data_IF_028341114654
#
_entry.id   IF_028341114654
#
_cell.length_a   1.000
_cell.length_b   1.000
_cell.length_c   1.000
_cell.angle_alpha   90.00
_cell.angle_beta   90.00
_cell.angle_gamma   90.00
#
_symmetry.space_group_name_H-M   'P 1'
#
loop_
_entity.id
_entity.type
_entity.pdbx_description
1 polymer ?
#
# COMPACT_ATOMS: atom_id res chain seq x y z
N UNK A 1 11.56 -21.65 58.74
CA UNK A 1 13.07 -21.99 58.44
C UNK A 1 12.44 -21.26 56.87
N UNK A 2 12.95 -19.90 57.17
CA UNK A 2 12.97 -18.92 55.83
C UNK A 2 13.99 -18.35 55.01
N UNK A 3 13.68 -17.95 53.86
CA UNK A 3 15.07 -18.03 53.08
C UNK A 3 13.81 -16.30 52.48
N UNK A 4 14.52 -15.23 52.94
CA UNK A 4 14.60 -13.99 52.01
C UNK A 4 15.37 -13.73 50.94
N UNK A 5 14.74 -12.93 49.70
CA UNK A 5 15.45 -13.20 48.67
C UNK A 5 15.27 -11.44 48.39
N UNK A 6 16.89 -10.42 48.27
CA UNK A 6 16.80 -9.39 48.06
C UNK A 6 16.71 -8.88 46.38
N UNK A 7 15.79 -7.86 46.41
CA UNK A 7 15.76 -7.21 45.01
C UNK A 7 17.05 -5.74 45.13
N UNK A 8 17.45 -5.88 44.05
CA UNK A 8 18.53 -4.78 43.68
C UNK A 8 18.26 -4.18 42.75
N UNK A 9 18.04 -2.70 42.84
CA UNK A 9 17.88 -1.33 41.58
C UNK A 9 18.57 -0.65 41.96
N UNK A 10 19.53 -0.09 40.58
CA UNK A 10 20.25 0.92 40.96
C UNK A 10 19.64 2.11 40.72
N UNK A 11 19.85 3.37 41.64
CA UNK A 11 18.89 4.41 41.82
C UNK A 11 20.58 5.17 41.64
N UNK A 12 20.32 5.79 40.36
CA UNK A 12 21.23 7.23 39.91
C UNK A 12 20.83 8.22 40.32
N UNK A 13 20.82 9.46 41.70
CA UNK A 13 21.06 10.99 42.06
C UNK A 13 21.80 11.83 41.17
N UNK A 14 21.41 12.80 40.62
CA UNK A 14 22.79 13.72 40.50
C UNK A 14 21.54 15.34 40.89
N UNK A 15 22.08 16.22 41.82
CA UNK A 15 21.81 17.07 42.67
C UNK A 15 22.44 18.64 41.59
N UNK A 16 21.53 19.78 41.57
CA UNK A 16 21.75 20.91 40.96
C UNK A 16 22.63 21.49 41.55
N UNK A 17 23.65 22.84 41.02
CA UNK A 17 22.45 23.90 41.15
C UNK A 17 22.87 25.25 39.56
N UNK A 18 22.14 26.08 39.81
CA UNK A 18 22.23 26.99 38.60
C UNK A 18 23.46 27.58 38.96
N UNK A 19 23.85 28.90 37.76
CA UNK A 19 24.53 30.32 37.23
C UNK A 19 24.27 30.31 35.63
N UNK A 20 24.36 31.83 35.36
CA UNK A 20 23.95 32.26 34.28
C UNK A 20 24.94 32.55 33.81
N UNK A 21 25.00 32.76 32.26
CA UNK A 21 25.09 33.79 31.46
C UNK A 21 25.49 33.41 29.79
N UNK A 22 24.30 34.34 29.05
CA UNK A 22 24.69 34.82 28.22
C UNK A 22 25.20 34.33 26.26
N UNK A 23 24.34 33.85 25.48
CA UNK A 23 24.57 34.67 24.13
C UNK A 23 23.12 34.73 23.62
N UNK A 24 22.69 35.71 23.04
CA UNK A 24 22.08 36.31 22.12
C UNK A 24 22.08 36.34 20.74
N UNK A 25 21.43 35.73 19.71
CA UNK A 25 20.99 36.32 18.29
C UNK A 25 20.14 35.71 17.67
N UNK A 26 19.05 35.73 17.54
CA UNK A 26 18.15 37.08 16.53
C UNK A 26 17.87 36.04 15.71
N UNK A 27 16.16 35.64 15.61
CA UNK A 27 15.59 35.37 14.39
C UNK A 27 15.24 36.98 13.73
N UNK A 28 15.01 37.14 12.48
CA UNK A 28 14.15 37.55 11.84
C UNK A 28 13.32 37.18 10.87
N UNK A 29 12.01 37.64 11.09
CA UNK A 29 11.22 37.70 9.83
C UNK A 29 11.04 39.15 9.38
N UNK A 30 10.56 39.17 8.34
CA UNK A 30 9.23 40.22 7.82
C UNK A 30 9.93 40.39 6.43
N UNK A 31 9.08 40.21 5.68
CA UNK A 31 7.76 40.62 4.63
C UNK A 31 8.10 42.07 4.03
N UNK A 32 7.49 41.53 2.52
CA UNK A 32 7.00 42.67 1.29
C UNK A 32 7.33 44.33 1.32
N UNK A 33 7.70 44.21 -0.06
CA UNK A 33 6.94 45.23 -0.86
C UNK A 33 7.36 46.05 -2.30
N UNK A 34 7.15 45.70 -3.24
CA UNK A 34 7.30 45.85 -4.82
C UNK A 34 8.22 47.44 -4.98
N UNK A 35 8.73 47.45 -6.34
CA UNK A 35 8.48 47.72 -7.61
C UNK A 35 10.03 47.49 -8.80
N UNK A 36 9.12 48.00 -9.67
CA UNK A 36 9.86 47.57 -11.11
C UNK A 36 10.96 47.88 -11.46
N UNK A 37 12.02 47.31 -12.53
CA UNK A 37 12.41 47.89 -13.62
C UNK A 37 13.86 46.66 -14.65
N UNK A 38 13.54 47.03 -15.71
CA UNK A 38 14.55 46.51 -16.54
C UNK A 38 16.04 46.37 -16.48
N UNK A 39 16.49 45.40 -16.65
CA UNK A 39 17.68 45.26 -17.29
C UNK A 39 18.76 44.02 -17.86
N UNK A 40 19.12 43.64 -18.96
CA UNK A 40 19.74 42.78 -19.42
C UNK A 40 20.97 42.69 -18.75
N UNK A 41 21.31 40.81 -18.75
CA UNK A 41 22.87 40.66 -18.81
C UNK A 41 23.23 38.95 -18.84
N UNK A 42 23.28 38.77 -19.88
CA UNK A 42 24.58 37.94 -20.45
C UNK A 42 24.70 36.23 -19.88
N UNK A 43 24.58 35.19 -20.10
CA UNK A 43 24.53 34.45 -20.06
C UNK A 43 25.70 33.17 -20.76
N UNK A 44 26.95 33.61 -20.45
CA UNK A 44 28.06 32.73 -20.81
C UNK A 44 28.05 31.27 -20.95
N UNK A 45 27.81 30.63 -21.97
CA UNK A 45 28.09 29.24 -22.77
C UNK A 45 29.29 28.85 -21.51
N UNK A 46 29.21 27.43 -21.09
CA UNK A 46 30.35 26.46 -20.68
C UNK A 46 29.97 25.08 -21.57
N UNK A 47 31.13 24.89 -22.69
CA UNK A 47 30.70 23.99 -23.02
C UNK A 47 31.67 22.59 -21.84
N UNK A 48 30.50 21.46 -21.86
CA UNK A 48 30.87 20.43 -20.94
C UNK A 48 30.95 19.32 -22.11
N UNK A 49 32.13 18.71 -22.48
CA UNK A 49 32.48 17.45 -23.61
C UNK A 49 31.91 16.42 -23.40
N UNK A 50 30.74 15.35 -23.44
CA UNK A 50 30.03 14.06 -23.56
C UNK A 50 30.77 13.51 -24.48
N UNK A 51 31.20 12.38 -24.22
CA UNK A 51 31.42 10.85 -25.25
C UNK A 51 29.81 10.70 -25.32
N UNK A 52 28.99 10.12 -26.75
CA UNK A 52 28.14 9.98 -27.24
C UNK A 52 28.95 8.87 -27.54
N UNK A 53 29.04 7.69 -26.93
CA UNK A 53 28.53 6.07 -27.65
C UNK A 53 27.37 5.86 -28.48
N UNK A 54 27.66 6.10 -29.85
CA UNK A 54 26.15 5.84 -30.98
C UNK A 54 26.65 4.36 -31.46
N UNK A 55 25.19 3.79 -30.41
CA UNK A 55 24.84 2.38 -30.47
C UNK A 55 24.05 2.56 -31.93
N UNK A 56 24.12 1.78 -33.07
CA UNK A 56 23.41 1.88 -34.40
C UNK A 56 22.44 1.04 -33.93
N UNK A 57 21.43 1.30 -33.28
CA UNK A 57 19.57 0.58 -33.62
C UNK A 57 19.98 -0.24 -34.90
N UNK A 58 19.65 -0.92 -35.47
CA UNK A 58 18.96 -2.00 -36.31
C UNK A 58 17.70 -1.52 -36.51
N UNK A 59 17.01 -1.14 -37.74
CA UNK A 59 15.16 -0.57 -38.36
C UNK A 59 14.68 -1.85 -37.93
N UNK A 60 13.79 -2.15 -37.35
CA UNK A 60 12.36 -2.95 -37.35
C UNK A 60 11.37 -1.85 -37.67
N UNK A 61 11.06 -2.33 -38.93
CA UNK A 61 10.21 -1.72 -39.21
C UNK A 61 8.56 -1.88 -38.78
N UNK A 62 8.28 -1.37 -38.53
CA UNK A 62 6.63 -1.85 -38.06
C UNK A 62 5.48 -0.42 -38.74
N UNK A 63 5.29 -0.86 -39.82
CA UNK A 63 4.07 0.13 -41.01
C UNK A 63 2.45 -0.79 -40.85
N UNK A 64 1.77 0.21 -40.36
CA UNK A 64 0.74 0.32 -40.86
C UNK A 64 -0.05 1.94 -40.52
N UNK A 65 -0.38 2.52 -41.12
CA UNK A 65 -0.80 3.93 -41.72
C UNK A 65 -2.43 4.20 -40.82
N UNK A 66 -2.41 4.94 -40.13
CA UNK A 66 -3.80 5.12 -40.09
C UNK A 66 -4.04 6.65 -39.98
N UNK A 67 -4.68 7.06 -41.21
CA UNK A 67 -4.80 8.95 -41.08
C UNK A 67 -6.02 9.16 -40.26
N UNK A 68 -5.57 10.52 -39.54
CA UNK A 68 -6.18 11.89 -39.48
C UNK A 68 -5.62 12.66 -39.14
N UNK A 69 -5.69 13.81 -39.49
CA UNK A 69 -4.74 15.44 -39.47
C UNK A 69 -4.65 15.88 -37.32
N UNK A 70 -3.48 16.03 -37.10
CA UNK A 70 -3.58 17.31 -36.61
C UNK A 70 -1.70 17.48 -36.25
N UNK A 71 -0.85 19.02 -36.52
CA UNK A 71 0.10 18.87 -36.34
C UNK A 71 0.29 19.55 -35.12
N UNK A 72 0.13 19.03 -33.59
CA UNK A 72 0.59 19.61 -32.72
C UNK A 72 1.15 18.67 -31.61
N UNK A 73 2.44 19.47 -31.41
CA UNK A 73 3.40 19.26 -30.42
C UNK A 73 3.80 17.92 -29.77
N UNK A 74 4.82 17.18 -30.37
CA UNK A 74 4.76 15.99 -29.87
C UNK A 74 6.00 16.37 -28.70
N UNK A 75 5.53 17.02 -28.01
CA UNK A 75 6.59 16.65 -26.33
C UNK A 75 6.90 15.37 -25.90
N UNK A 76 7.17 14.42 -26.53
CA UNK A 76 7.36 12.86 -26.40
C UNK A 76 8.16 13.33 -24.94
N UNK A 77 7.51 13.06 -23.84
CA UNK A 77 7.63 12.69 -22.32
C UNK A 77 7.98 10.87 -22.58
N UNK A 78 8.92 10.76 -22.87
CA UNK A 78 9.33 9.06 -22.63
C UNK A 78 9.30 9.12 -21.48
N UNK A 79 8.09 8.22 -20.67
CA UNK A 79 8.34 8.27 -19.29
C UNK A 79 8.85 6.61 -19.54
N UNK A 80 9.73 6.73 -18.91
CA UNK A 80 10.71 5.48 -18.84
C UNK A 80 10.13 4.57 -17.78
N UNK A 81 9.13 3.81 -18.06
CA UNK A 81 8.38 2.96 -17.14
C UNK A 81 9.36 1.97 -16.60
N UNK A 82 9.88 1.77 -15.20
CA UNK A 82 10.71 1.03 -14.95
C UNK A 82 10.04 -0.58 -14.96
N UNK A 83 10.47 -1.47 -15.88
CA UNK A 83 10.14 -2.93 -16.12
C UNK A 83 10.44 -3.92 -14.63
N UNK A 84 9.77 -4.43 -14.11
CA UNK A 84 10.71 -4.87 -12.90
C UNK A 84 11.70 -6.03 -13.45
N UNK A 85 12.49 -6.10 -12.68
CA UNK A 85 13.75 -6.73 -13.26
C UNK A 85 13.36 -8.55 -12.69
N UNK A 86 12.72 -8.68 -11.56
CA UNK A 86 13.44 -9.98 -10.94
C UNK A 86 11.53 -10.09 -10.64
N UNK A 87 11.76 -11.65 -10.42
CA UNK A 87 10.66 -12.06 -9.75
C UNK A 87 10.28 -12.84 -8.35
N UNK A 88 9.61 -13.12 -7.93
CA UNK A 88 9.38 -13.89 -6.77
C UNK A 88 8.74 -15.31 -6.66
N UNK A 89 9.53 -15.94 -6.01
CA UNK A 89 8.61 -17.44 -5.49
C UNK A 89 8.67 -17.90 -4.11
N UNK A 90 7.59 -17.95 -3.46
CA UNK A 90 7.25 -18.33 -2.03
C UNK A 90 7.94 -20.54 -1.53
N UNK A 91 8.84 -20.24 -1.44
CA UNK A 91 9.78 -21.44 -1.03
C UNK A 91 8.99 -22.25 0.49
N UNK A 92 9.03 -23.97 0.45
CA UNK A 92 8.56 -24.59 1.36
C UNK A 92 9.00 -23.78 2.99
N UNK A 93 9.84 -23.48 2.77
CA UNK A 93 10.47 -22.55 4.17
C UNK A 93 9.65 -21.27 4.17
N UNK A 94 8.76 -20.93 3.84
CA UNK A 94 8.09 -19.78 3.68
C UNK A 94 8.45 -18.74 3.47
N UNK A 95 9.37 -18.52 2.50
CA UNK A 95 10.40 -17.22 2.40
C UNK A 95 10.07 -17.38 0.80
N UNK A 96 9.74 -15.86 0.39
CA UNK A 96 10.06 -15.11 -0.70
C UNK A 96 11.08 -14.98 -1.52
N UNK A 97 11.97 -16.07 -2.29
CA UNK A 97 12.98 -15.77 -3.55
C UNK A 97 13.03 -15.26 -4.46
N UNK A 98 13.79 -14.10 -4.52
CA UNK A 98 14.47 -13.73 -5.59
C UNK A 98 15.00 -14.44 -6.84
N UNK A 99 14.30 -13.95 -8.10
CA UNK A 99 14.52 -14.88 -9.46
C UNK A 99 14.93 -13.77 -10.23
N UNK A 100 15.79 -14.10 -11.28
CA UNK A 100 15.84 -13.40 -12.75
C UNK A 100 14.84 -13.45 -13.57
N UNK A 101 14.28 -12.85 -14.16
CA UNK A 101 13.23 -12.60 -15.20
C UNK A 101 14.17 -13.10 -16.32
N UNK A 102 13.04 -14.22 -17.15
CA UNK A 102 13.90 -14.90 -18.48
C UNK A 102 14.06 -13.65 -19.19
N UNK A 103 14.75 -13.69 -20.28
CA UNK A 103 14.53 -12.54 -21.86
C UNK A 103 13.30 -12.88 -21.92
N UNK A 104 12.43 -14.04 -22.49
CA UNK A 104 11.11 -14.40 -22.60
C UNK A 104 9.82 -13.56 -21.90
N UNK A 105 10.23 -13.80 -20.63
CA UNK A 105 9.17 -13.01 -19.70
C UNK A 105 9.00 -11.75 -19.24
N UNK A 106 10.77 -10.86 -20.10
CA UNK A 106 10.99 -10.00 -19.99
C UNK A 106 10.04 -9.34 -21.11
N UNK A 107 10.21 -10.24 -22.40
CA UNK A 107 9.87 -9.42 -23.11
C UNK A 107 7.94 -9.12 -23.72
N UNK A 108 7.26 -10.38 -23.09
CA UNK A 108 6.16 -10.74 -22.70
C UNK A 108 5.67 -9.34 -21.94
N UNK A 109 6.00 -8.81 -21.15
CA UNK A 109 5.78 -7.65 -20.30
C UNK A 109 4.25 -7.69 -19.74
N UNK A 110 3.63 -8.69 -19.45
CA UNK A 110 2.13 -8.56 -19.81
C UNK A 110 1.97 -10.16 -19.49
N UNK A 111 1.06 -10.47 -18.48
CA UNK A 111 -0.01 -11.80 -18.53
C UNK A 111 0.48 -12.79 -17.69
N UNK A 112 1.33 -13.49 -17.09
CA UNK A 112 1.77 -14.73 -16.66
C UNK A 112 2.09 -14.49 -15.14
N UNK A 113 1.11 -14.58 -14.53
CA UNK A 113 1.00 -14.82 -13.03
C UNK A 113 0.68 -16.41 -13.60
N UNK A 114 1.71 -16.65 -14.49
CA UNK A 114 1.79 -18.62 -13.94
C UNK A 114 2.09 -18.53 -12.29
N UNK A 115 1.98 -20.42 -11.94
CA UNK A 115 2.35 -20.78 -11.14
C UNK A 115 3.95 -20.45 -10.49
N UNK A 116 4.11 -19.94 -9.82
CA UNK A 116 5.27 -19.30 -8.98
C UNK A 116 5.72 -18.31 -10.22
N UNK A 117 5.48 -17.39 -10.40
CA UNK A 117 5.95 -16.15 -10.73
C UNK A 117 4.88 -14.90 -10.27
N UNK A 118 6.09 -14.27 -8.97
CA UNK A 118 4.74 -13.44 -8.21
C UNK A 118 6.01 -11.86 -8.20
N UNK A 119 4.65 -10.61 -8.10
CA UNK A 119 6.02 -9.22 -7.76
C UNK A 119 6.05 -9.83 -6.14
N UNK A 120 7.56 -9.06 -5.37
CA UNK A 120 7.56 -8.86 -4.35
C UNK A 120 6.16 -9.13 -3.17
N UNK A 121 5.59 -7.85 -3.42
CA UNK A 121 4.41 -7.48 -2.75
C UNK A 121 3.41 -8.81 -2.50
N UNK A 122 3.22 -9.26 -3.81
CA UNK A 122 2.18 -10.75 -3.92
C UNK A 122 2.64 -11.88 -3.36
N UNK A 123 4.00 -12.01 -3.70
CA UNK A 123 4.80 -13.02 -2.46
C UNK A 123 4.64 -12.90 -0.71
N UNK A 124 4.87 -11.82 -0.91
CA UNK A 124 5.03 -11.66 0.95
C UNK A 124 3.29 -11.92 1.21
N UNK A 125 2.64 -11.07 0.32
CA UNK A 125 0.95 -10.84 0.78
C UNK A 125 0.41 -12.43 0.87
N UNK A 126 1.03 -14.02 -0.04
CA UNK A 126 0.28 -14.81 -0.08
C UNK A 126 1.57 -16.15 0.30
N UNK A 127 2.31 -15.76 0.69
CA UNK A 127 3.49 -16.88 1.31
C UNK A 127 3.66 -16.68 2.92
N UNK A 128 3.93 -18.16 3.64
CA UNK A 128 3.68 -18.00 5.24
C UNK A 128 2.66 -17.35 5.38
N UNK A 129 2.71 -16.61 6.66
CA UNK A 129 1.84 -15.60 7.51
C UNK A 129 1.43 -14.92 6.78
N UNK A 130 1.71 -14.18 5.68
CA UNK A 130 1.46 -12.75 4.83
C UNK A 130 2.36 -12.28 5.59
N UNK A 131 1.44 -10.21 4.87
CA UNK A 131 2.01 -9.33 5.07
C UNK A 131 1.56 -8.53 6.19
N UNK A 132 0.73 -9.17 6.84
CA UNK A 132 -0.40 -8.53 8.15
C UNK A 132 0.51 -8.09 8.95
N UNK A 133 -0.16 -6.59 9.36
CA UNK A 133 0.56 -5.83 10.68
C UNK A 133 -0.99 -4.96 11.00
N UNK A 134 -0.99 -5.58 12.20
CA UNK A 134 -0.62 -6.06 13.13
C UNK A 134 -0.74 -7.79 12.71
N UNK A 135 -0.17 -8.85 12.54
CA UNK A 135 -0.33 -10.30 12.80
C UNK A 135 -1.97 -10.40 13.38
N UNK A 136 -2.56 -10.84 12.56
CA UNK A 136 -4.17 -11.50 13.48
C UNK A 136 -3.55 -12.98 14.38
N UNK A 137 -4.36 -13.08 15.49
CA UNK A 137 -4.66 -13.85 16.24
C UNK A 137 -4.93 -15.84 15.19
N UNK A 138 -5.51 -15.16 14.35
CA UNK A 138 -5.74 -16.29 13.51
C UNK A 138 -5.23 -16.10 11.78
N UNK A 139 -4.80 -16.52 11.49
CA UNK A 139 -4.94 -16.16 9.46
C UNK A 139 -4.53 -17.52 8.97
N UNK A 140 -5.02 -17.99 7.87
CA UNK A 140 -5.32 -19.14 7.35
C UNK A 140 -5.21 -18.96 5.89
N UNK A 141 -3.85 -18.49 4.18
CA UNK A 141 -4.39 -18.67 3.60
C UNK A 141 -5.23 -20.74 3.03
N UNK A 142 -5.93 -20.66 2.14
CA UNK A 142 -6.43 -21.77 2.00
C UNK A 142 -5.32 -21.93 0.30
N UNK A 143 -5.53 -21.11 -0.32
CA UNK A 143 -4.10 -20.89 -1.73
C UNK A 143 -3.53 -20.07 -1.93
N UNK A 144 -2.05 -19.93 -2.01
CA UNK A 144 -1.18 -19.40 -2.39
C UNK A 144 -1.29 -18.32 -3.63
N UNK A 145 -2.73 -18.03 -3.90
CA UNK A 145 -3.12 -17.20 -5.33
C UNK A 145 -3.55 -15.83 -4.72
N UNK A 146 -3.67 -15.38 -6.04
CA UNK A 146 -4.37 -14.22 -6.01
C UNK A 146 -5.59 -13.91 -7.44
N UNK A 147 -6.49 -13.07 -7.11
CA UNK A 147 -7.30 -12.23 -8.05
C UNK A 147 -7.15 -11.46 -8.51
N UNK A 148 -7.11 -11.14 -10.01
CA UNK A 148 -7.10 -8.93 -10.08
C UNK A 148 -8.25 -8.53 -10.12
N UNK A 149 -8.71 -7.34 -9.27
CA UNK A 149 -9.17 -6.82 -9.07
C UNK A 149 -9.48 -5.63 -9.26
N UNK A 150 -10.63 -4.58 -10.01
CA UNK A 150 -10.38 -3.19 -9.55
C UNK A 150 -10.35 -2.30 -7.99
N UNK A 151 -9.88 -1.49 -7.58
CA UNK A 151 -10.07 -1.03 -6.45
C UNK A 151 -10.71 0.21 -6.22
N UNK A 152 -11.39 0.22 -7.34
CA UNK A 152 -12.74 1.06 -7.18
C UNK A 152 -13.87 0.50 -7.58
N UNK A 153 -13.78 -0.52 -7.68
CA UNK A 153 -15.33 -1.66 -7.75
C UNK A 153 -15.45 -2.38 -6.24
N UNK A 154 -15.16 -1.71 -5.38
CA UNK A 154 -15.49 -2.81 -4.13
C UNK A 154 -16.74 -2.18 -3.30
N UNK A 155 -17.75 -2.88 -3.89
CA UNK A 155 -19.24 -2.79 -3.30
C UNK A 155 -19.57 -3.45 -1.73
N UNK A 156 -20.20 -2.70 -0.86
CA UNK A 156 -20.88 -2.85 0.45
C UNK A 156 -22.03 -3.50 0.45
N UNK A 157 -22.66 -4.62 1.34
CA UNK A 157 -23.97 -5.16 1.22
C UNK A 157 -23.57 -5.62 2.79
N UNK A 158 -24.23 -4.70 3.50
CA UNK A 158 -24.53 -4.63 4.95
C UNK A 158 -25.42 -5.36 5.60
N UNK A 159 -25.69 -6.64 6.49
CA UNK A 159 -26.69 -6.91 6.79
C UNK A 159 -26.70 -7.13 8.40
N UNK A 160 -27.80 -6.50 8.92
CA UNK A 160 -27.93 -6.57 10.78
C UNK A 160 -28.50 -5.26 11.24
N UNK A 161 -28.52 -4.86 12.61
CA UNK A 161 -28.72 -3.77 13.14
C UNK A 161 -27.70 -2.46 12.79
N UNK A 162 -27.83 -1.82 11.29
CA UNK A 162 -26.81 -0.90 11.40
C UNK A 162 -27.67 0.45 10.13
N UNK A 163 -28.87 0.95 11.49
CA UNK A 163 -29.14 2.04 10.79
C UNK A 163 -28.28 2.88 10.11
N UNK A 164 -28.31 3.11 8.90
CA UNK A 164 -27.75 4.35 8.27
C UNK A 164 -26.45 5.57 8.56
N UNK A 165 -25.94 4.71 9.90
CA UNK A 165 -24.84 5.11 10.64
C UNK A 165 -23.66 5.91 9.59
N UNK A 166 -24.06 7.42 9.61
CA UNK A 166 -22.44 8.40 8.93
C UNK A 166 -21.33 7.86 9.53
N UNK A 167 -21.12 7.09 10.36
CA UNK A 167 -20.01 6.72 11.24
C UNK A 167 -19.59 5.20 9.93
N UNK A 168 -20.89 4.15 9.36
CA UNK A 168 -20.07 3.47 8.81
C UNK A 168 -19.91 3.49 7.39
N UNK A 169 -20.47 4.85 6.63
CA UNK A 169 -20.47 5.32 5.34
C UNK A 169 -19.44 6.08 5.46
N UNK A 170 -18.57 6.97 6.63
CA UNK A 170 -17.31 7.35 6.60
C UNK A 170 -16.16 6.13 6.45
N UNK A 171 -16.39 4.87 7.38
CA UNK A 171 -15.59 4.03 7.24
C UNK A 171 -15.72 3.03 5.84
N UNK A 172 -16.54 2.83 5.53
CA UNK A 172 -16.53 3.00 3.79
C UNK A 172 -16.14 3.53 2.89
N UNK A 173 -16.10 4.93 2.92
CA UNK A 173 -15.53 6.52 2.26
C UNK A 173 -14.06 5.93 2.46
N UNK A 174 -13.73 6.09 3.41
CA UNK A 174 -11.96 5.86 3.95
C UNK A 174 -11.36 4.97 3.58
N UNK A 175 -11.51 3.42 3.19
CA UNK A 175 -11.61 1.94 2.41
C UNK A 175 -11.38 2.71 1.57
N UNK A 176 -12.41 2.84 0.85
CA UNK A 176 -12.37 3.61 -0.67
C UNK A 176 -11.32 3.99 -1.12
N UNK A 177 -11.12 5.29 -0.15
CA UNK A 177 -9.99 6.53 -0.42
C UNK A 177 -8.55 5.45 -0.57
N UNK A 178 -8.56 4.88 0.81
CA UNK A 178 -7.16 4.11 0.72
C UNK A 178 -6.72 3.10 -0.67
N UNK A 179 -8.30 2.44 -0.68
CA UNK A 179 -7.77 1.41 -2.15
C UNK A 179 -6.99 2.57 -3.25
N UNK A 180 -7.86 3.91 -3.38
CA UNK A 180 -7.77 4.33 -4.90
C UNK A 180 -6.64 5.00 -4.41
N UNK A 181 -6.09 5.17 -3.37
CA UNK A 181 -4.38 5.86 -3.15
C UNK A 181 -3.37 4.88 -3.36
N UNK A 182 -3.74 3.59 -3.20
CA UNK A 182 -2.47 2.44 -4.23
C UNK A 182 -2.57 2.46 -6.04
N UNK A 183 -3.73 3.12 -6.23
CA UNK A 183 -2.93 3.95 -7.78
C UNK A 183 -1.81 4.31 -7.61
N UNK A 184 -1.08 5.09 -6.68
CA UNK A 184 0.00 6.18 -6.91
C UNK A 184 1.29 4.75 -7.29
N UNK A 185 0.75 3.54 -6.35
CA UNK A 185 2.16 2.58 -7.26
C UNK A 185 2.21 1.79 -8.67
N UNK A 186 0.84 2.25 -9.52
CA UNK A 186 0.66 2.02 -10.55
C UNK A 186 1.58 3.09 -11.89
N UNK A 187 2.86 3.33 -11.65
CA UNK A 187 3.53 3.88 -12.79
C UNK A 187 4.09 3.42 -13.80
N UNK A 188 3.52 3.87 -14.70
CA UNK A 188 3.53 3.37 -16.04
C UNK A 188 1.62 2.48 -17.09
N UNK A 189 1.08 3.08 -15.69
CA UNK A 189 -0.95 2.92 -15.94
C UNK A 189 -1.12 0.83 -15.67
N UNK A 190 -2.21 0.57 -15.90
CA UNK A 190 -2.72 -0.48 -15.39
C UNK A 190 -3.30 -1.15 -16.66
N UNK A 191 -2.28 -2.43 -16.67
CA UNK A 191 -2.81 -3.44 -17.49
C UNK A 191 -4.21 -3.78 -18.09
N UNK A 192 -4.51 -4.36 -16.67
CA UNK A 192 -6.36 -4.58 -16.46
C UNK A 192 -6.85 -4.24 -15.37
N UNK A 193 -8.24 -3.65 -15.54
CA UNK A 193 -8.93 -3.06 -14.39
C UNK A 193 -9.08 -4.47 -13.32
N UNK A 194 -8.83 -5.34 -13.65
CA UNK A 194 -9.17 -6.84 -12.46
C UNK A 194 -10.93 -6.67 -12.62
N UNK A 195 -11.15 -7.24 -11.41
CA UNK A 195 -12.78 -7.52 -11.39
C UNK A 195 -13.37 -7.14 -10.20
N UNK A 196 -14.73 -6.84 -9.80
CA UNK A 196 -15.39 -5.58 -9.33
C UNK A 196 -15.36 -7.08 -7.97
N UNK A 197 -15.51 -6.57 -6.50
CA UNK A 197 -15.20 -6.85 -5.16
C UNK A 197 -16.25 -6.81 -4.69
N UNK A 198 -17.23 -7.73 -4.14
CA UNK A 198 -18.25 -7.53 -3.36
C UNK A 198 -18.08 -7.77 -1.65
N UNK A 199 -18.10 -7.00 -0.83
CA UNK A 199 -18.32 -6.91 0.82
C UNK A 199 -19.36 -7.28 1.52
N UNK A 200 -19.69 -8.19 1.83
CA UNK A 200 -20.91 -8.90 2.12
C UNK A 200 -20.30 -8.84 3.50
N UNK A 201 -21.58 -7.98 4.68
CA UNK A 201 -20.80 -7.85 5.64
C UNK A 201 -22.05 -8.31 6.86
N UNK A 202 -22.08 -8.74 7.96
CA UNK A 202 -22.75 -8.65 9.26
C UNK A 202 -22.37 -8.34 10.79
N UNK A 203 -23.12 -7.22 10.76
CA UNK A 203 -22.81 -6.35 12.37
C UNK A 203 -24.18 -6.60 12.88
N UNK A 204 -23.80 -7.25 14.19
CA UNK A 204 -24.93 -7.64 14.93
C UNK A 204 -25.72 -5.79 15.86
N UNK A 205 -24.43 -5.29 16.25
CA UNK A 205 -25.38 -4.32 17.80
C UNK A 205 -25.37 -2.99 16.58
N UNK A 206 -26.27 -1.51 16.62
CA UNK A 206 -25.97 -0.52 16.41
C UNK A 206 -25.24 0.48 16.85
N UNK A 207 -24.86 -0.03 17.90
CA UNK A 207 -24.15 1.03 19.02
C UNK A 207 -22.96 1.59 18.61
N UNK A 208 -22.75 2.79 18.65
CA UNK A 208 -21.69 3.28 18.24
C UNK A 208 -21.05 4.48 19.16
N UNK A 209 -21.00 3.54 20.41
CA UNK A 209 -20.66 4.31 22.04
C UNK A 209 -19.15 3.45 22.01
N UNK A 210 -17.99 3.96 21.87
CA UNK A 210 -16.95 3.64 22.69
C UNK A 210 -16.73 3.40 23.90
N UNK A 211 -16.04 2.44 24.13
CA UNK A 211 -15.90 1.95 26.00
C UNK A 211 -15.04 1.06 25.65
N UNK A 212 -14.25 0.95 26.89
CA UNK A 212 -13.22 -0.02 27.60
C UNK A 212 -13.33 -1.29 26.69
N UNK A 213 -14.72 -1.46 26.86
CA UNK A 213 -15.53 -2.96 26.79
C UNK A 213 -16.24 -3.29 25.50
N UNK A 214 -15.59 -2.39 24.49
CA UNK A 214 -16.94 -2.54 22.82
C UNK A 214 -15.97 -3.48 22.37
N UNK A 215 -16.65 -4.23 22.02
CA UNK A 215 -16.13 -5.65 20.91
C UNK A 215 -15.57 -5.43 19.76
N UNK A 216 -14.14 -5.17 19.97
CA UNK A 216 -13.38 -5.15 18.07
C UNK A 216 -13.46 -6.03 17.53
N UNK A 217 -14.01 -7.10 17.94
CA UNK A 217 -13.42 -8.92 17.04
C UNK A 217 -14.13 -8.77 15.67
N UNK A 218 -13.17 -9.79 14.75
CA UNK A 218 -14.04 -9.70 13.67
C UNK A 218 -13.85 -11.31 13.13
N UNK A 219 -14.38 -11.90 12.04
CA UNK A 219 -13.75 -12.74 10.93
C UNK A 219 -13.99 -12.20 10.17
N UNK A 220 -13.13 -12.49 9.14
CA UNK A 220 -12.93 -11.81 7.51
C UNK A 220 -12.71 -13.02 6.31
N UNK A 221 -13.34 -13.63 5.46
CA UNK A 221 -13.29 -14.78 4.71
C UNK A 221 -13.05 -14.26 3.21
N UNK A 222 -12.45 -14.60 2.47
CA UNK A 222 -12.42 -14.05 1.07
C UNK A 222 -12.33 -15.36 0.35
N UNK A 223 -13.33 -15.34 -0.70
CA UNK A 223 -13.64 -16.51 -1.80
C UNK A 223 -13.92 -15.63 -3.17
N UNK A 224 -12.72 -15.97 -3.78
CA UNK A 224 -12.34 -15.70 -5.16
C UNK A 224 -12.59 -13.94 -5.09
N UNK A 225 -13.76 -13.34 -5.65
CA UNK A 225 -13.86 -11.79 -5.30
C UNK A 225 -15.10 -11.36 -4.32
N UNK A 226 -15.61 -12.12 -3.44
CA UNK A 226 -16.61 -12.03 -2.51
C UNK A 226 -15.62 -11.97 -1.17
N UNK A 227 -16.13 -11.08 -0.50
CA UNK A 227 -15.52 -10.96 0.82
C UNK A 227 -16.42 -10.84 1.89
N UNK A 228 -16.25 -11.65 3.02
CA UNK A 228 -17.31 -12.03 4.00
C UNK A 228 -16.62 -11.38 5.54
N UNK A 229 -17.41 -10.85 5.61
CA UNK A 229 -16.97 -10.17 7.16
C UNK A 229 -18.56 -10.32 8.23
N UNK A 230 -18.20 -10.49 9.56
CA UNK A 230 -18.86 -10.91 10.64
C UNK A 230 -17.95 -10.02 12.00
N UNK A 231 -19.16 -9.07 12.39
CA UNK A 231 -18.76 -8.48 13.19
C UNK A 231 -19.69 -8.07 14.77
N UNK A 232 -19.26 -8.28 15.89
CA UNK A 232 -20.16 -8.34 16.99
C UNK A 232 -20.73 -5.84 16.95
N UNK A 233 -19.85 -5.60 16.98
CA UNK A 233 -19.95 -4.01 16.31
C UNK A 233 -19.43 -3.52 14.92
N UNK A 234 -19.75 -1.89 14.75
CA UNK A 234 -18.89 -1.17 13.55
C UNK A 234 -17.63 -1.35 13.55
N UNK A 235 -17.13 -1.54 14.90
CA UNK A 235 -15.60 -1.00 15.23
C UNK A 235 -14.72 -2.71 14.64
N UNK A 236 -15.27 -3.74 14.96
CA UNK A 236 -15.01 -5.56 14.49
C UNK A 236 -15.10 -4.87 12.93
N UNK A 237 -15.55 -4.67 12.57
CA UNK A 237 -16.44 -4.28 10.81
C UNK A 237 -14.87 -3.37 10.60
N UNK A 238 -14.70 -2.23 11.08
CA UNK A 238 -13.42 -1.15 10.57
C UNK A 238 -12.68 -1.68 10.34
N UNK A 239 -11.95 -2.54 11.25
CA UNK A 239 -10.46 -3.59 11.30
C UNK A 239 -10.35 -4.23 10.54
N UNK A 240 -11.79 -5.29 10.28
CA UNK A 240 -11.62 -6.08 9.51
C UNK A 240 -11.48 -5.13 7.95
N UNK A 241 -12.20 -3.70 7.45
CA UNK A 241 -11.64 -3.27 6.45
C UNK A 241 -10.06 -3.16 6.39
N UNK A 242 -9.49 -2.41 7.40
CA UNK A 242 -8.06 -2.25 7.57
C UNK A 242 -7.25 -3.88 7.19
N UNK A 243 -7.67 -5.06 7.75
CA UNK A 243 -6.97 -6.18 6.93
C UNK A 243 -7.14 -6.40 5.48
N UNK A 244 -8.48 -6.06 5.47
CA UNK A 244 -8.96 -6.23 3.93
C UNK A 244 -7.90 -5.08 3.06
N UNK A 245 -7.57 -4.32 3.93
CA UNK A 245 -6.67 -3.16 2.59
C UNK A 245 -5.25 -3.79 2.56
N UNK A 246 -4.34 -4.57 3.34
CA UNK A 246 -3.88 -5.25 3.48
C UNK A 246 -3.81 -6.89 2.36
N UNK A 247 -4.72 -6.83 2.13
CA UNK A 247 -4.58 -8.07 1.29
C UNK A 247 -4.94 -8.30 -0.09
N UNK A 248 -5.08 -6.45 -0.33
CA UNK A 248 -4.80 -6.47 -1.79
C UNK A 248 -3.47 -5.48 -1.65
N UNK A 249 -3.03 -5.46 -2.85
CA UNK A 249 -1.72 -4.72 -3.82
C UNK A 249 -1.58 -4.73 -5.02
N UNK A 250 -0.18 -4.11 -5.17
CA UNK A 250 -0.29 -4.01 -6.53
C UNK A 250 0.67 -4.94 -6.97
N UNK A 251 0.97 -5.60 -8.19
CA UNK A 251 1.45 -6.53 -8.93
C UNK A 251 2.30 -5.84 -10.24
N UNK A 252 3.66 -5.23 -10.01
CA UNK A 252 4.79 -4.56 -11.11
C UNK A 252 4.98 -5.47 -12.50
N UNK A 253 4.62 -6.85 -11.66
CA UNK A 253 4.86 -7.78 -13.09
C UNK A 253 3.49 -8.03 -13.85
N UNK A 254 2.65 -8.40 -13.46
CA UNK A 254 1.15 -8.41 -14.03
C UNK A 254 0.21 -6.43 -14.31
N UNK A 255 1.21 -5.82 -13.92
CA UNK A 255 1.01 -4.23 -14.08
C UNK A 255 -0.76 -4.05 -13.86
N UNK A 256 -1.02 -4.43 -12.33
CA UNK A 256 -2.85 -4.85 -11.83
C UNK A 256 -2.23 -5.00 -10.33
N UNK A 257 -4.10 -4.41 -9.93
CA UNK A 257 -3.96 -4.85 -8.13
C UNK A 257 -4.40 -5.87 -8.32
N UNK A 258 -4.35 -7.12 -7.55
CA UNK A 258 -4.21 -8.30 -6.62
C UNK A 258 -4.59 -7.96 -5.60
N UNK A 259 -6.08 -8.91 -5.42
CA UNK A 259 -6.24 -9.36 -4.15
C UNK A 259 -6.13 -11.14 -3.18
N UNK A 260 -5.50 -11.59 -2.64
CA UNK A 260 -5.08 -12.67 -1.93
C UNK A 260 -7.07 -13.59 -2.49
N UNK A 261 -6.58 -14.78 -2.93
CA UNK A 261 -8.57 -15.26 -3.77
C UNK A 261 -8.70 -15.95 -2.78
N UNK A 262 -7.83 -16.88 -1.87
CA UNK A 262 -9.21 -17.51 -0.88
C UNK A 262 -8.30 -16.93 0.64
N UNK A 263 -8.37 -16.85 1.64
CA UNK A 263 -8.07 -16.64 3.32
C UNK A 263 -9.37 -16.37 4.02
N UNK A 264 -8.77 -16.80 5.37
CA UNK A 264 -9.58 -17.07 6.58
C UNK A 264 -9.04 -16.28 7.55
N UNK A 265 -9.42 -15.08 8.54
CA UNK A 265 -9.06 -14.73 9.46
C UNK A 265 -10.07 -14.12 10.65
N UNK A 266 -9.60 -14.78 11.44
CA UNK A 266 -10.23 -14.77 12.81
C UNK A 266 -9.60 -13.33 13.71
N UNK A 267 -9.48 -12.43 14.17
CA UNK A 267 -9.06 -11.41 15.08
C UNK A 267 -9.53 -10.84 16.31
N UNK A 268 -8.95 -10.12 17.50
CA UNK A 268 -9.20 -9.41 17.93
C UNK A 268 -7.76 -9.38 18.88
N UNK A 269 -8.40 -7.30 19.45
CA UNK A 269 -6.96 -6.95 20.00
C UNK A 269 -6.60 -8.19 21.24
N UNK A 270 -5.45 -8.30 21.33
CA UNK A 270 -5.45 -8.71 23.02
C UNK A 270 -5.56 -7.78 24.35
N UNK A 271 -5.49 -6.39 23.91
CA UNK A 271 -5.62 -5.47 24.49
C UNK A 271 -6.71 -4.41 24.32
N UNK A 272 -7.69 -4.17 25.80
CA UNK A 272 -8.51 -2.96 25.12
C UNK A 272 -8.29 -1.75 24.72
N UNK A 273 -7.16 -1.21 25.54
CA UNK A 273 -6.40 0.46 25.33
C UNK A 273 -5.24 0.33 24.64
N UNK A 274 -4.94 1.24 23.88
CA UNK A 274 -4.30 1.03 22.93
C UNK A 274 -3.76 2.62 22.60
N UNK A 275 -3.79 3.47 23.14
CA UNK A 275 -3.32 4.57 23.19
C UNK A 275 -1.95 5.74 23.14
N UNK A 276 -1.95 6.53 22.60
CA UNK A 276 0.02 6.75 22.15
C UNK A 276 -0.37 9.07 22.54
#
# INVERSE_FOLDING_TARGET
MAWTAVIDTPRSTCDRPATEETKQRQVCRLLSLWYSSHNDMLVLAAASSVLTFAVTKSSLRLSSLGSSGDPALLLGTEVLVPLAAFKYMCTNNHQCVQLNLTKDERAKASTVTGPGVLSLRVCEMTCGNGSMLPLPQSFKLTTPDTVAVDVESFSHSIAGRVDNSDLLRAMQSAFATELVKKKQLALGGVATAGRSVKVVASIQSSSVKLTLDTDESYDLAIASTTVTIRANTIYGYRHALASLLQLVDWCDLSQSFRMVSAVTIVDKPAYKHRGI
#
